data_IF_788559122112
#
_entry.id   IF_788559122112
#
_cell.length_a   1.000
_cell.length_b   1.000
_cell.length_c   1.000
_cell.angle_alpha   90.00
_cell.angle_beta   90.00
_cell.angle_gamma   90.00
#
_symmetry.space_group_name_H-M   'P 1'
#
loop_
_entity.id
_entity.type
_entity.pdbx_description
1 polymer ?
#
# COMPACT_ATOMS: atom_id res chain seq x y z
N UNK A 1 26.45 48.45 -52.92
CA UNK A 1 27.19 47.00 -52.33
C UNK A 1 25.97 46.41 -52.00
N UNK A 2 26.49 44.79 -53.22
CA UNK A 2 25.45 43.42 -53.34
C UNK A 2 24.79 43.12 -51.79
N UNK A 3 23.71 42.48 -51.75
CA UNK A 3 23.51 41.48 -51.82
C UNK A 3 22.27 40.85 -51.31
N UNK A 4 21.19 40.60 -52.57
CA UNK A 4 20.28 39.58 -52.90
C UNK A 4 20.54 38.18 -52.01
N UNK A 5 19.64 37.35 -51.31
CA UNK A 5 19.25 36.78 -50.96
C UNK A 5 18.24 36.30 -50.23
N UNK A 6 17.31 35.70 -50.43
CA UNK A 6 16.75 34.63 -50.83
C UNK A 6 15.75 33.55 -49.94
N UNK A 7 14.61 33.90 -50.24
CA UNK A 7 13.61 32.88 -49.37
C UNK A 7 13.77 31.58 -49.82
N UNK A 8 14.29 30.48 -48.67
CA UNK A 8 14.37 28.93 -49.22
C UNK A 8 13.11 28.83 -48.25
N UNK A 9 12.23 28.19 -48.46
CA UNK A 9 11.62 27.23 -47.80
C UNK A 9 11.80 25.60 -47.64
N UNK A 10 12.57 25.09 -46.71
CA UNK A 10 12.76 23.91 -46.68
C UNK A 10 11.78 23.03 -46.00
N UNK A 11 11.13 22.22 -46.44
CA UNK A 11 10.30 21.54 -46.39
C UNK A 11 11.35 20.19 -46.14
N UNK A 12 11.77 19.98 -44.77
CA UNK A 12 11.91 18.50 -44.14
C UNK A 12 10.82 17.51 -43.64
N UNK A 13 10.77 16.35 -44.69
CA UNK A 13 9.54 15.42 -43.98
C UNK A 13 9.93 14.83 -43.05
N UNK A 14 8.93 14.06 -41.99
CA UNK A 14 8.77 12.82 -40.90
C UNK A 14 9.81 12.09 -41.68
N UNK A 15 10.49 11.72 -40.51
CA UNK A 15 11.33 10.55 -40.64
C UNK A 15 11.77 10.26 -38.71
N UNK A 16 10.74 9.41 -38.14
CA UNK A 16 10.74 8.97 -36.64
C UNK A 16 12.18 9.03 -35.62
N UNK A 17 12.45 10.46 -35.51
CA UNK A 17 13.32 10.20 -34.26
C UNK A 17 12.22 9.72 -32.79
N UNK A 18 12.12 8.84 -32.60
CA UNK A 18 11.51 8.77 -31.27
C UNK A 18 12.28 8.76 -30.36
N UNK A 19 11.80 9.92 -29.60
CA UNK A 19 12.22 10.60 -28.32
C UNK A 19 12.10 9.75 -27.03
N UNK A 20 13.13 8.14 -27.54
CA UNK A 20 13.37 7.53 -26.32
C UNK A 20 12.83 8.57 -25.04
N UNK A 21 12.29 8.75 -24.47
CA UNK A 21 11.85 9.04 -22.77
C UNK A 21 12.55 7.51 -22.26
N UNK A 22 13.47 7.97 -21.41
CA UNK A 22 14.49 6.96 -20.85
C UNK A 22 13.31 6.83 -19.54
N UNK A 23 12.23 5.62 -20.50
CA UNK A 23 11.30 4.78 -19.43
C UNK A 23 12.30 3.96 -18.75
N UNK A 24 12.64 4.04 -17.65
CA UNK A 24 14.01 3.39 -16.57
C UNK A 24 12.10 2.79 -15.96
N UNK A 25 12.28 1.44 -16.43
CA UNK A 25 11.54 0.34 -16.79
C UNK A 25 10.80 0.80 -15.55
N UNK A 26 9.22 1.14 -15.16
CA UNK A 26 9.23 1.17 -13.75
C UNK A 26 9.34 -0.22 -13.32
N UNK A 27 9.64 -0.06 -11.53
CA UNK A 27 10.15 -1.95 -11.19
C UNK A 27 8.88 -2.29 -11.21
N UNK A 28 8.70 -3.70 -11.89
CA UNK A 28 7.63 -4.26 -11.93
C UNK A 28 6.98 -4.28 -10.80
N UNK A 29 5.81 -4.78 -10.36
CA UNK A 29 5.39 -4.77 -8.83
C UNK A 29 5.78 -5.98 -8.11
N UNK A 30 6.18 -7.09 -9.04
CA UNK A 30 6.38 -8.26 -8.80
C UNK A 30 8.07 -8.11 -7.71
N UNK A 31 9.18 -7.34 -8.37
CA UNK A 31 10.38 -7.38 -7.82
C UNK A 31 10.39 -6.20 -6.56
N UNK A 32 9.33 -4.94 -6.37
CA UNK A 32 9.35 -4.90 -5.34
C UNK A 32 8.43 -5.61 -4.11
N UNK A 33 7.88 -6.07 -4.10
CA UNK A 33 6.86 -7.29 -3.53
C UNK A 33 7.73 -8.54 -2.86
N UNK A 34 9.07 -9.05 -3.78
CA UNK A 34 9.96 -10.05 -3.50
C UNK A 34 10.59 -9.28 -2.56
N UNK A 35 10.86 -8.14 -2.81
CA UNK A 35 12.10 -7.17 -1.62
C UNK A 35 11.49 -6.99 -0.21
N UNK A 36 10.02 -7.29 -0.16
CA UNK A 36 9.27 -7.17 0.92
C UNK A 36 9.14 -8.24 1.74
N UNK A 37 8.48 -9.25 0.80
CA UNK A 37 8.61 -10.77 0.96
C UNK A 37 9.95 -11.56 2.21
N UNK A 38 11.09 -10.76 1.69
CA UNK A 38 11.85 -11.37 2.50
C UNK A 38 12.93 -10.86 3.78
N UNK A 39 11.57 -10.35 4.37
CA UNK A 39 11.50 -9.68 5.51
C UNK A 39 10.95 -10.84 6.64
N UNK A 40 10.43 -11.97 6.17
CA UNK A 40 9.79 -13.16 6.98
C UNK A 40 11.42 -13.96 7.08
N UNK A 41 11.88 -14.06 7.73
CA UNK A 41 12.84 -14.37 8.90
C UNK A 41 12.89 -15.40 10.07
N UNK A 42 11.30 -16.09 9.57
CA UNK A 42 11.13 -17.17 10.08
C UNK A 42 10.30 -16.75 11.83
N UNK A 43 10.52 -15.47 12.05
CA UNK A 43 9.59 -14.68 13.56
C UNK A 43 8.56 -14.45 13.60
N UNK A 44 8.10 -14.86 15.09
CA UNK A 44 6.22 -15.10 15.07
C UNK A 44 5.38 -14.73 14.20
N UNK A 45 4.39 -15.38 14.55
CA UNK A 45 2.86 -15.18 13.53
C UNK A 45 2.42 -13.88 14.09
N UNK A 46 2.47 -13.19 13.45
CA UNK A 46 1.82 -11.41 13.31
C UNK A 46 0.43 -11.53 14.31
N UNK A 47 -0.49 -12.57 14.18
CA UNK A 47 -1.48 -12.50 14.88
C UNK A 47 -1.23 -13.28 16.28
N UNK A 48 -0.58 -13.58 16.47
CA UNK A 48 0.05 -13.44 18.29
C UNK A 48 0.77 -12.27 18.75
N UNK A 49 1.14 -11.61 17.93
CA UNK A 49 1.68 -10.46 18.65
C UNK A 49 0.89 -9.54 19.78
N UNK A 50 1.89 -9.16 20.85
CA UNK A 50 0.91 -8.75 22.00
C UNK A 50 -0.05 -7.78 22.06
N UNK A 51 0.11 -6.72 20.72
CA UNK A 51 -0.47 -5.78 20.23
C UNK A 51 -2.75 -6.54 19.93
N UNK A 52 -2.39 -7.09 19.22
CA UNK A 52 -3.54 -7.94 19.30
C UNK A 52 -4.93 -7.84 20.10
N UNK A 53 -3.92 -8.98 21.66
CA UNK A 53 -5.05 -8.09 23.06
C UNK A 53 -4.73 -7.28 23.27
N UNK A 54 -4.21 -6.12 23.12
CA UNK A 54 -3.91 -4.64 23.84
C UNK A 54 -5.17 -4.02 23.10
N UNK A 55 -4.89 -4.20 21.80
CA UNK A 55 -6.18 -3.70 20.79
C UNK A 55 -7.43 -3.72 20.36
N UNK A 56 -7.73 -5.37 20.45
CA UNK A 56 -9.34 -5.64 20.17
C UNK A 56 -9.59 -6.09 21.77
N UNK A 57 -8.70 -6.46 22.39
CA UNK A 57 -9.34 -6.54 23.53
C UNK A 57 -10.45 -8.06 24.13
N UNK A 58 -11.59 -7.91 24.35
CA UNK A 58 -12.58 -8.68 24.35
C UNK A 58 -12.67 -9.25 23.25
N UNK A 59 -12.52 -9.04 21.62
CA UNK A 59 -12.85 -9.38 20.59
C UNK A 59 -11.07 -9.80 20.14
N UNK A 60 -10.64 -10.18 20.79
CA UNK A 60 -9.39 -10.80 20.35
C UNK A 60 -9.53 -12.19 19.55
N UNK A 61 -10.09 -12.92 19.91
CA UNK A 61 -10.00 -14.18 19.77
C UNK A 61 -10.14 -14.10 17.88
N UNK A 62 -11.46 -13.36 17.45
CA UNK A 62 -12.44 -12.85 16.36
C UNK A 62 -11.45 -12.23 15.97
N UNK A 63 -10.57 -11.42 16.23
CA UNK A 63 -9.29 -10.67 15.50
C UNK A 63 -8.61 -11.41 14.95
N UNK A 64 -7.70 -12.24 15.54
CA UNK A 64 -7.07 -13.41 15.66
C UNK A 64 -7.29 -14.27 14.83
N UNK A 65 -8.65 -14.74 14.31
CA UNK A 65 -9.19 -15.46 13.12
C UNK A 65 -9.30 -15.01 12.14
N UNK A 66 -9.94 -13.66 11.86
CA UNK A 66 -9.45 -12.89 11.10
C UNK A 66 -8.16 -12.65 10.31
N UNK A 67 -7.34 -12.06 10.88
CA UNK A 67 -5.93 -12.18 11.38
C UNK A 67 -4.74 -13.11 10.04
N UNK A 68 -5.67 -14.48 10.72
CA UNK A 68 -5.12 -15.91 10.37
C UNK A 68 -5.79 -15.86 8.69
N UNK A 69 -7.09 -15.54 8.64
CA UNK A 69 -7.33 -15.81 7.38
C UNK A 69 -6.93 -15.11 6.05
N UNK A 70 -6.71 -13.61 6.40
CA UNK A 70 -6.29 -13.11 5.85
C UNK A 70 -4.71 -13.09 5.34
N UNK A 71 -4.07 -13.06 6.47
CA UNK A 71 -2.76 -13.28 6.03
C UNK A 71 -1.88 -14.96 6.33
N UNK A 72 -2.64 -15.69 7.12
CA UNK A 72 -2.00 -16.68 7.55
C UNK A 72 -0.95 -16.48 8.42
N UNK A 73 -1.00 -15.32 9.02
CA UNK A 73 0.06 -15.29 10.37
C UNK A 73 1.43 -14.48 9.82
N UNK A 74 1.31 -14.12 8.35
CA UNK A 74 2.82 -13.35 7.83
C UNK A 74 2.71 -12.14 7.94
N UNK A 75 3.69 -11.40 8.70
CA UNK A 75 4.12 -9.87 9.29
C UNK A 75 3.79 -8.69 8.25
N UNK A 76 4.56 -9.68 7.02
CA UNK A 76 4.63 -8.35 5.87
C UNK A 76 4.45 -9.22 4.09
N UNK A 77 2.85 -9.81 4.59
CA UNK A 77 2.29 -10.32 3.29
C UNK A 77 1.84 -8.94 2.41
N UNK A 78 2.50 -8.83 1.10
CA UNK A 78 1.88 -7.85 0.21
C UNK A 78 1.43 -8.95 -0.67
N UNK A 79 -0.02 -8.72 -0.64
CA UNK A 79 -0.84 -9.35 -1.44
C UNK A 79 -1.95 -8.64 -2.69
N UNK A 80 -1.69 -9.08 -3.84
CA UNK A 80 -1.94 -8.27 -5.16
C UNK A 80 -3.09 -9.24 -5.19
N UNK A 81 -4.67 -8.28 -4.73
CA UNK A 81 -5.70 -8.90 -4.90
C UNK A 81 -6.46 -8.55 -6.09
N UNK A 82 -6.09 -7.62 -6.69
CA UNK A 82 -6.26 -7.27 -8.37
C UNK A 82 -5.38 -6.12 -8.86
N UNK A 83 -5.18 -6.01 -10.01
CA UNK A 83 -4.29 -5.58 -10.72
C UNK A 83 -4.09 -4.18 -10.25
N UNK A 84 -4.87 -3.51 -9.35
CA UNK A 84 -4.20 -2.18 -9.06
C UNK A 84 -4.61 -2.42 -7.17
N UNK A 85 -4.91 -3.45 -6.63
CA UNK A 85 -4.66 -3.40 -5.22
C UNK A 85 -4.02 -4.18 -4.96
N UNK A 86 -3.56 -3.29 -3.87
CA UNK A 86 -2.14 -3.54 -3.09
C UNK A 86 -2.55 -4.03 -1.38
N UNK A 87 -2.74 -5.33 -0.41
CA UNK A 87 -3.16 -5.63 0.57
C UNK A 87 -1.88 -5.61 1.42
N UNK A 88 -1.86 -5.32 2.60
CA UNK A 88 -1.11 -4.84 3.77
C UNK A 88 -1.00 -5.32 4.65
N UNK A 89 -0.01 -6.35 5.76
CA UNK A 89 -0.12 -7.02 7.16
C UNK A 89 -1.13 -8.02 7.31
N UNK A 90 -1.45 -7.81 8.80
CA UNK A 90 -1.78 -8.99 9.06
C UNK A 90 -3.25 -9.12 8.29
N UNK A 91 -4.25 -8.02 8.59
CA UNK A 91 -5.17 -7.98 7.75
C UNK A 91 -5.14 -7.24 6.41
N UNK A 92 -4.48 -7.22 5.82
CA UNK A 92 -4.34 -7.46 4.37
C UNK A 92 -4.92 -6.41 4.12
N UNK A 93 -4.68 -4.76 4.71
CA UNK A 93 -5.36 -3.71 4.62
C UNK A 93 -5.28 -3.06 2.65
N UNK A 94 -6.28 -3.32 2.45
CA UNK A 94 -6.57 -2.53 0.94
C UNK A 94 -5.31 -1.01 0.70
N UNK A 95 -4.88 -0.92 -0.35
CA UNK A 95 -4.10 -0.03 -0.62
C UNK A 95 -4.26 0.47 -2.30
N UNK A 96 -5.41 1.05 -2.61
CA UNK A 96 -5.59 1.27 -3.86
C UNK A 96 -6.33 2.59 -4.21
N UNK A 97 -6.09 3.30 -5.57
CA UNK A 97 -7.13 4.46 -6.09
C UNK A 97 -8.36 4.76 -5.22
N UNK A 98 -7.97 5.82 -4.28
CA UNK A 98 -9.47 5.96 -3.93
C UNK A 98 -10.28 5.68 -2.51
N UNK A 99 -9.46 4.54 -2.27
CA UNK A 99 -10.20 3.97 -0.98
C UNK A 99 -9.05 4.13 0.13
N UNK A 100 -7.82 3.87 -0.43
CA UNK A 100 -6.75 4.99 0.76
C UNK A 100 -6.58 5.00 2.52
N UNK A 101 -6.66 3.57 2.50
CA UNK A 101 -6.90 2.83 4.21
C UNK A 101 -5.78 3.76 4.69
N UNK A 102 -4.86 3.83 4.22
CA UNK A 102 -3.57 4.59 4.37
C UNK A 102 -3.83 6.05 4.94
N UNK A 103 -4.70 6.67 4.30
CA UNK A 103 -4.95 8.38 4.31
C UNK A 103 -5.85 8.04 5.68
N UNK A 104 -6.67 7.23 6.15
CA UNK A 104 -8.15 6.77 6.81
C UNK A 104 -6.53 7.16 8.27
N UNK A 105 -5.51 6.35 8.31
CA UNK A 105 -4.84 5.93 9.37
C UNK A 105 -3.88 7.55 9.82
N UNK A 106 -4.25 8.72 8.28
CA UNK A 106 -3.36 9.87 8.69
C UNK A 106 -4.38 10.66 9.00
N UNK A 107 -5.67 10.70 8.89
CA UNK A 107 -6.50 11.74 8.86
C UNK A 107 -7.44 11.03 10.28
N UNK A 108 -7.47 10.22 10.58
CA UNK A 108 -7.87 9.71 11.90
C UNK A 108 -6.91 9.78 13.47
N UNK A 109 -5.77 10.07 13.08
CA UNK A 109 -4.49 10.20 13.75
C UNK A 109 -3.88 8.91 14.65
N UNK A 110 -4.22 7.81 13.63
CA UNK A 110 -3.87 6.13 14.09
C UNK A 110 -2.56 6.07 14.36
N UNK A 111 -2.09 5.37 15.40
CA UNK A 111 -0.42 5.32 15.16
C UNK A 111 -0.36 4.66 13.98
N UNK A 112 1.38 5.22 13.72
CA UNK A 112 2.06 5.26 12.41
C UNK A 112 1.38 6.35 11.68
N UNK A 113 0.43 7.00 11.55
CA UNK A 113 -0.26 8.59 10.79
C UNK A 113 1.29 9.38 10.93
N UNK A 114 2.31 10.02 11.93
CA UNK A 114 3.24 10.20 11.52
C UNK A 114 4.19 9.78 10.34
N UNK A 115 4.57 8.87 10.40
CA UNK A 115 5.86 8.30 9.75
C UNK A 115 5.11 7.70 8.63
N UNK A 116 3.85 8.17 8.30
CA UNK A 116 3.04 8.19 6.71
C UNK A 116 2.92 9.53 6.20
N UNK A 117 2.76 10.57 7.12
CA UNK A 117 3.04 12.25 6.82
C UNK A 117 4.34 12.57 6.38
N UNK A 118 5.30 12.01 7.17
CA UNK A 118 6.85 12.42 6.82
C UNK A 118 7.24 11.93 5.54
N UNK A 119 6.68 10.65 5.00
CA UNK A 119 7.01 9.61 3.97
C UNK A 119 6.13 10.94 3.06
N UNK A 120 5.12 11.43 2.54
CA UNK A 120 3.70 11.75 2.12
C UNK A 120 4.72 13.58 1.92
N UNK A 121 5.20 13.71 2.83
CA UNK A 121 5.57 15.24 3.19
C UNK A 121 7.13 15.07 1.95
N UNK A 122 7.80 14.39 2.03
CA UNK A 122 9.20 14.13 1.46
C UNK A 122 9.20 13.98 0.31
N UNK A 123 7.97 13.42 -0.01
CA UNK A 123 8.08 12.51 -1.53
C UNK A 123 7.35 13.63 -2.19
N UNK A 124 6.48 14.58 -1.90
CA UNK A 124 5.24 15.28 -2.52
C UNK A 124 4.11 14.64 -3.22
N UNK A 125 3.72 13.42 -2.36
CA UNK A 125 2.64 12.70 -2.53
C UNK A 125 1.50 12.97 -1.32
N UNK A 126 0.20 12.04 -1.42
CA UNK A 126 -1.01 12.18 -0.73
C UNK A 126 -1.13 11.05 -0.34
N UNK A 127 -0.79 9.50 -0.50
CA UNK A 127 -1.22 8.60 -0.54
C UNK A 127 0.47 7.78 -0.57
N UNK A 128 0.07 6.27 -0.15
CA UNK A 128 1.06 5.23 -0.34
C UNK A 128 0.84 4.54 -1.76
N UNK A 129 -0.54 4.59 -2.50
CA UNK A 129 -0.66 4.42 -3.45
C UNK A 129 -0.12 5.22 -4.56
N UNK A 130 0.11 6.70 -4.32
CA UNK A 130 0.91 7.24 -4.85
C UNK A 130 1.99 7.52 -5.64
N UNK A 131 3.26 6.96 -4.28
CA UNK A 131 4.31 6.66 -4.20
C UNK A 131 4.41 5.36 -5.29
N UNK A 132 3.55 4.68 -5.52
CA UNK A 132 3.48 3.14 -6.35
C UNK A 132 3.52 3.76 -7.73
N UNK A 133 2.40 4.69 -7.96
CA UNK A 133 1.70 5.20 -8.87
C UNK A 133 3.17 5.76 -9.68
N UNK A 134 3.56 6.97 -9.15
CA UNK A 134 4.49 7.66 -9.55
C UNK A 134 5.94 7.14 -9.53
N UNK A 135 6.49 5.35 -9.41
CA UNK A 135 7.62 4.62 -9.73
C UNK A 135 8.20 5.15 -8.40
N UNK A 136 7.80 5.68 -7.54
CA UNK A 136 8.67 5.43 -6.00
C UNK A 136 8.71 4.71 -5.70
N UNK A 137 9.73 3.66 -5.67
CA UNK A 137 9.84 1.91 -5.16
C UNK A 137 10.73 1.67 -3.88
N UNK A 138 11.53 3.30 -3.24
CA UNK A 138 11.96 3.13 -1.54
C UNK A 138 11.06 3.36 -1.11
N UNK A 139 10.17 5.07 -1.87
CA UNK A 139 8.70 5.31 -0.57
C UNK A 139 7.66 4.28 -0.85
N UNK A 140 7.17 3.35 -1.70
CA UNK A 140 6.62 2.75 -1.55
C UNK A 140 6.84 1.11 -0.51
N UNK A 141 8.19 1.06 -0.55
CA UNK A 141 8.61 0.12 0.47
C UNK A 141 8.62 0.87 1.72
N UNK A 142 8.93 1.91 1.97
CA UNK A 142 9.00 2.74 3.13
C UNK A 142 7.22 2.91 3.96
N UNK A 143 6.49 3.18 3.02
CA UNK A 143 4.92 3.01 3.19
C UNK A 143 4.57 1.60 3.64
N UNK A 144 4.73 0.30 2.86
CA UNK A 144 4.35 -1.31 3.29
C UNK A 144 4.88 -1.32 4.70
N UNK A 145 6.19 -0.76 4.76
CA UNK A 145 6.86 -1.27 6.16
C UNK A 145 6.15 -1.17 7.34
N UNK A 146 5.90 0.66 7.08
CA UNK A 146 5.02 1.30 8.04
C UNK A 146 3.72 0.48 8.63
N UNK A 147 3.06 0.20 7.14
CA UNK A 147 1.34 -0.30 6.83
C UNK A 147 1.69 -1.96 7.58
N UNK A 148 2.62 -2.55 7.71
CA UNK A 148 2.90 -3.88 8.09
C UNK A 148 3.38 -3.77 9.75
N UNK A 149 3.46 -2.51 10.33
CA UNK A 149 3.75 -2.73 11.96
C UNK A 149 2.83 -3.16 12.42
N UNK A 150 2.64 -4.31 13.27
CA UNK A 150 1.34 -4.47 14.25
C UNK A 150 0.18 -3.91 14.94
N UNK A 151 1.35 -2.58 15.76
CA UNK A 151 0.27 -1.32 16.31
C UNK A 151 -0.17 -0.77 14.70
N UNK A 152 0.19 -0.36 13.71
CA UNK A 152 -0.41 -0.07 13.22
C UNK A 152 -1.76 -0.28 11.96
N UNK A 153 -0.71 -1.99 11.91
CA UNK A 153 -2.09 -2.34 10.95
C UNK A 153 -3.09 -2.48 11.69
N UNK A 154 -2.98 -3.39 13.41
CA UNK A 154 -3.85 -3.85 14.01
C UNK A 154 -5.08 -2.56 14.15
N UNK A 155 -4.43 -1.36 14.87
CA UNK A 155 -5.49 -0.28 14.95
C UNK A 155 -6.24 0.23 13.92
N UNK A 156 -5.64 0.54 13.08
CA UNK A 156 -6.43 0.16 11.43
C UNK A 156 -7.62 -0.04 11.64
N UNK A 157 -7.39 -1.62 11.62
CA UNK A 157 -8.10 -2.79 11.74
C UNK A 157 -9.14 -2.89 12.50
N UNK A 158 -9.13 -1.90 14.20
CA UNK A 158 -10.24 -1.85 14.99
C UNK A 158 -10.53 -0.71 14.94
N UNK A 159 -9.94 0.28 14.19
CA UNK A 159 -10.80 1.75 13.55
C UNK A 159 -12.03 1.08 12.70
N UNK A 160 -11.35 0.57 11.57
CA UNK A 160 -12.98 0.06 10.75
C UNK A 160 -13.72 -0.95 11.61
N UNK A 161 -13.68 -1.78 12.04
CA UNK A 161 -14.54 -2.23 12.78
C UNK A 161 -15.34 -1.97 14.11
N UNK A 162 -14.95 -0.72 14.62
CA UNK A 162 -15.40 0.14 15.03
C UNK A 162 -16.31 1.18 14.60
N UNK A 163 -16.08 1.40 13.05
CA UNK A 163 -16.73 2.51 12.42
C UNK A 163 -18.30 1.50 11.62
N UNK A 164 -17.96 0.28 11.46
CA UNK A 164 -18.72 -0.80 11.14
C UNK A 164 -19.90 -0.89 12.26
N UNK A 165 -20.13 -1.04 13.38
CA UNK A 165 -20.43 -1.21 14.43
C UNK A 165 -20.38 -2.10 14.95
N UNK A 166 -18.75 -3.06 15.14
CA UNK A 166 -18.67 -4.14 15.02
C UNK A 166 -18.91 -5.20 13.96
N UNK A 167 -18.98 -4.95 12.79
CA UNK A 167 -19.62 -6.09 11.79
C UNK A 167 -17.98 -6.54 11.10
N UNK A 168 -17.12 -7.30 11.27
CA UNK A 168 -15.93 -7.67 10.26
C UNK A 168 -16.71 -7.80 8.81
N UNK A 169 -17.63 -8.37 8.58
CA UNK A 169 -17.81 -8.43 7.10
C UNK A 169 -18.11 -7.72 6.13
N UNK A 170 -17.98 -6.26 6.75
CA UNK A 170 -17.97 -4.76 6.19
C UNK A 170 -16.57 -4.61 5.55
N UNK A 171 -15.65 -5.36 6.31
CA UNK A 171 -14.09 -5.13 5.88
C UNK A 171 -13.47 -6.10 5.38
N UNK A 172 -14.31 -7.31 5.95
CA UNK A 172 -13.75 -8.85 5.52
C UNK A 172 -14.66 -10.14 5.17
N UNK A 173 -15.37 -9.66 4.29
CA UNK A 173 -16.15 -10.46 4.36
C UNK A 173 -15.78 -12.34 3.91
N UNK A 174 -15.23 -12.48 3.48
CA UNK A 174 -14.38 -13.64 3.13
C UNK A 174 -13.92 -14.08 4.81
N UNK A 175 -13.19 -13.65 5.18
CA UNK A 175 -12.74 -13.82 6.80
C UNK A 175 -14.13 -14.12 7.71
N UNK A 176 -14.42 -13.43 7.61
CA UNK A 176 -15.78 -13.60 8.28
C UNK A 176 -16.52 -14.59 8.48
N UNK A 177 -16.92 -14.89 7.50
CA UNK A 177 -17.58 -15.69 6.74
C UNK A 177 -16.77 -17.58 7.57
N UNK A 178 -15.84 -17.71 7.02
CA UNK A 178 -14.23 -18.48 7.14
C UNK A 178 -14.66 -18.48 8.84
N UNK A 179 -15.06 -17.38 9.62
CA UNK A 179 -14.76 -17.35 10.96
C UNK A 179 -15.72 -17.61 11.59
N UNK A 180 -16.99 -17.09 11.04
CA UNK A 180 -18.50 -17.38 11.77
C UNK A 180 -18.78 -16.33 12.02
N UNK A 181 -18.48 -15.11 11.84
CA UNK A 181 -18.46 -13.58 12.43
C UNK A 181 -19.39 -13.12 11.79
N UNK A 182 -19.99 -11.87 12.52
CA UNK A 182 -21.06 -10.65 12.07
C UNK A 182 -20.46 -10.19 11.19
#
# INVERSE_FOLDING_TARGET
MMLVFGLVAIAIGFSGGKVEANARSKPEPTAVIQKVSKMNDGSINVCDDPWMEKTFGARVSEAKCVCMKESSGRKAVVGTVAFNETSVGGFQLNIEPGSMKDVMIVDAGLPGAQGLKDIYEKNGVKSCWETLAQGLSGAWAECVSVLSKPKVNFSAAKYLLDASGGKWSEHWPTAAEMCNLP
#
